data_IF_262271459320
#
_entry.id   IF_262271459320
#
_cell.length_a   1.000
_cell.length_b   1.000
_cell.length_c   1.000
_cell.angle_alpha   90.00
_cell.angle_beta   90.00
_cell.angle_gamma   90.00
#
_symmetry.space_group_name_H-M   'P 1'
#
loop_
_entity.id
_entity.type
_entity.pdbx_description
1 polymer ?
#
# COMPACT_ATOMS: atom_id res chain seq x y z
N UNK A 1 -4.33 -14.82 -9.73
CA UNK A 1 -5.74 -15.07 -9.93
C UNK A 1 -7.07 -13.99 -10.00
N UNK A 2 -6.38 -12.99 -8.90
CA UNK A 2 -7.19 -11.86 -8.86
C UNK A 2 -7.39 -10.93 -9.92
N UNK A 3 -6.42 -10.88 -10.80
CA UNK A 3 -6.99 -10.53 -12.06
C UNK A 3 -7.76 -11.29 -13.00
N UNK A 4 -8.20 -12.58 -12.56
CA UNK A 4 -9.12 -13.16 -13.17
C UNK A 4 -10.10 -13.01 -12.44
N UNK A 5 -10.60 -12.35 -11.63
CA UNK A 5 -11.62 -12.25 -10.74
C UNK A 5 -12.06 -10.89 -11.29
N UNK A 6 -10.96 -10.42 -11.50
CA UNK A 6 -11.41 -8.59 -12.54
C UNK A 6 -11.02 -8.54 -13.51
N UNK A 7 -11.29 -9.81 -14.70
CA UNK A 7 -11.09 -9.42 -15.84
C UNK A 7 -11.98 -9.21 -16.48
N UNK A 8 -12.11 -8.29 -18.30
CA UNK A 8 -13.09 -8.07 -18.64
C UNK A 8 -14.99 -8.58 -18.75
N UNK A 9 -14.45 -10.17 -18.44
CA UNK A 9 -16.08 -10.65 -18.11
C UNK A 9 -16.67 -10.34 -16.37
N UNK A 10 -15.53 -10.45 -15.79
CA UNK A 10 -16.22 -9.74 -14.21
C UNK A 10 -16.36 -8.52 -14.64
N UNK A 11 -15.51 -7.98 -15.32
CA UNK A 11 -15.82 -6.39 -14.86
C UNK A 11 -16.95 -6.02 -15.29
N UNK A 12 -17.57 -6.11 -16.64
CA UNK A 12 -18.26 -6.15 -17.34
C UNK A 12 -20.40 -6.58 -16.58
N UNK A 13 -19.81 -7.75 -15.81
CA UNK A 13 -21.12 -7.86 -14.94
C UNK A 13 -20.98 -7.18 -13.71
N UNK A 14 -20.02 -6.92 -13.06
CA UNK A 14 -19.66 -5.75 -12.03
C UNK A 14 -20.53 -4.60 -12.70
N UNK A 15 -19.96 -4.54 -13.60
CA UNK A 15 -20.35 -3.04 -14.11
C UNK A 15 -21.59 -2.83 -14.28
N UNK A 16 -22.51 -4.26 -15.00
CA UNK A 16 -23.79 -4.11 -15.20
C UNK A 16 -25.16 -4.13 -14.26
N UNK A 17 -24.47 -4.59 -12.59
CA UNK A 17 -24.86 -4.59 -11.54
C UNK A 17 -24.75 -3.26 -10.62
N UNK A 18 -23.72 -2.70 -10.78
CA UNK A 18 -23.21 -1.57 -10.51
C UNK A 18 -24.28 0.09 -10.87
N UNK A 19 -25.24 -0.34 -11.95
CA UNK A 19 -26.32 0.31 -12.28
C UNK A 19 -27.72 0.02 -11.59
N UNK A 20 -27.53 -0.77 -10.25
CA UNK A 20 -28.11 -0.74 -9.58
C UNK A 20 -27.81 -0.58 -8.54
N UNK A 21 -26.65 -1.25 -8.06
CA UNK A 21 -25.95 -1.34 -6.93
C UNK A 21 -24.26 0.03 -7.00
N UNK A 22 -24.27 0.03 -5.64
CA UNK A 22 -22.74 0.75 -5.95
C UNK A 22 -21.37 0.05 -5.66
N UNK A 23 -20.93 0.34 -6.86
CA UNK A 23 -19.73 -0.59 -6.63
C UNK A 23 -18.69 -0.17 -5.40
N UNK A 24 -18.13 -1.49 -4.65
CA UNK A 24 -17.45 -0.83 -3.49
C UNK A 24 -16.36 -0.13 -3.46
N UNK A 25 -16.24 0.88 -2.80
CA UNK A 25 -14.99 1.86 -2.29
C UNK A 25 -13.73 1.49 -1.76
N UNK A 26 -12.83 2.20 -2.34
CA UNK A 26 -11.38 1.86 -1.55
C UNK A 26 -11.63 2.55 0.22
N UNK A 27 -12.73 3.10 0.15
CA UNK A 27 -13.24 3.84 1.72
C UNK A 27 -13.80 2.54 2.53
N UNK A 28 -14.74 1.12 1.32
CA UNK A 28 -15.38 0.49 2.35
C UNK A 28 -14.22 -0.37 2.74
N UNK A 29 -12.82 -1.01 1.63
CA UNK A 29 -11.95 -1.67 2.26
C UNK A 29 -10.74 -1.31 2.95
N UNK A 30 -10.80 -0.32 3.57
CA UNK A 30 -9.93 0.42 4.57
C UNK A 30 -10.68 0.72 6.20
N UNK A 31 -12.31 0.59 5.77
CA UNK A 31 -13.68 0.84 7.29
C UNK A 31 -13.22 -0.54 7.34
N UNK A 32 -13.45 -1.45 6.62
CA UNK A 32 -12.93 -3.21 7.26
C UNK A 32 -11.86 -3.55 7.79
N UNK A 33 -10.89 -2.75 7.57
CA UNK A 33 -9.45 -3.26 7.96
C UNK A 33 -9.66 -3.27 9.58
N UNK A 34 -10.15 -2.84 10.78
CA UNK A 34 -10.61 -2.69 11.59
C UNK A 34 -9.38 -2.42 12.41
N UNK A 35 -8.43 -2.03 12.39
CA UNK A 35 -7.18 -1.80 12.79
C UNK A 35 -6.80 -0.06 12.87
N UNK A 36 -5.89 0.38 14.04
CA UNK A 36 -6.12 1.26 14.63
C UNK A 36 -5.00 1.94 14.14
N UNK A 37 -4.23 1.56 12.64
CA UNK A 37 -2.80 2.37 12.65
C UNK A 37 -2.77 3.78 12.95
N UNK A 38 -1.18 4.43 12.86
CA UNK A 38 -1.24 5.61 13.19
C UNK A 38 -1.85 6.26 11.62
N UNK A 39 -1.94 7.08 11.18
CA UNK A 39 -2.61 8.19 10.14
C UNK A 39 -1.51 7.51 9.27
N UNK A 40 -0.21 7.62 9.26
CA UNK A 40 0.46 7.41 8.60
C UNK A 40 1.67 7.31 9.11
N UNK A 41 1.49 5.87 8.56
CA UNK A 41 2.95 5.21 8.74
C UNK A 41 3.91 5.42 7.79
N UNK A 42 5.29 5.74 8.04
CA UNK A 42 6.52 6.03 7.16
C UNK A 42 7.71 6.06 7.86
N UNK A 43 8.85 5.63 6.96
CA UNK A 43 10.46 6.47 7.00
C UNK A 43 10.58 7.85 6.04
N UNK A 44 12.00 8.29 7.09
CA UNK A 44 12.69 9.15 6.62
C UNK A 44 13.98 8.31 5.82
N UNK A 45 14.77 8.73 5.04
CA UNK A 45 15.77 8.09 4.15
C UNK A 45 16.99 7.88 5.06
N UNK A 46 17.17 9.04 6.07
CA UNK A 46 18.29 8.90 6.83
C UNK A 46 18.68 8.33 8.10
N UNK A 47 16.59 7.47 8.14
CA UNK A 47 16.71 6.56 9.48
C UNK A 47 17.32 4.97 8.77
N UNK A 48 17.82 4.02 9.43
CA UNK A 48 18.79 3.13 9.32
C UNK A 48 17.79 1.75 8.70
N UNK A 49 17.58 0.87 8.20
CA UNK A 49 17.51 -0.04 7.70
C UNK A 49 17.28 -0.77 8.93
N UNK A 50 17.85 -0.62 9.96
CA UNK A 50 16.90 -1.38 11.10
C UNK A 50 16.13 -1.23 12.15
N UNK A 51 15.90 0.60 11.88
CA UNK A 51 14.68 0.77 12.13
C UNK A 51 13.39 0.76 11.51
N UNK A 52 13.53 0.85 10.25
CA UNK A 52 12.69 -0.07 9.05
C UNK A 52 12.05 -1.01 9.17
N UNK A 53 12.57 -1.88 9.69
CA UNK A 53 12.58 -3.45 9.49
C UNK A 53 11.06 -3.21 11.08
N UNK A 54 12.04 -3.05 12.04
CA UNK A 54 11.01 -2.78 13.41
C UNK A 54 10.12 -2.20 12.97
N UNK A 55 9.91 -1.16 12.22
CA UNK A 55 8.51 -0.73 12.24
C UNK A 55 7.52 -1.58 11.39
N UNK A 56 8.38 -2.11 10.15
CA UNK A 56 7.57 -3.26 9.45
C UNK A 56 7.04 -4.14 10.74
N UNK A 57 7.52 -4.78 11.24
CA UNK A 57 7.54 -5.88 12.26
C UNK A 57 6.58 -4.95 13.56
N UNK A 58 6.65 -4.14 14.02
CA UNK A 58 5.28 -3.49 14.49
C UNK A 58 4.28 -3.01 14.16
N UNK A 59 3.98 -2.54 12.90
CA UNK A 59 2.75 -2.64 11.98
C UNK A 59 2.41 -3.85 11.21
N UNK A 60 3.14 -4.83 11.28
CA UNK A 60 2.47 -6.25 10.73
C UNK A 60 2.94 -5.59 9.22
N UNK A 61 3.55 -5.01 8.68
CA UNK A 61 3.20 -4.51 6.98
C UNK A 61 4.10 -5.00 6.28
N UNK A 62 4.28 -5.15 5.11
CA UNK A 62 5.81 -5.32 4.22
C UNK A 62 5.97 -4.31 3.63
N UNK A 63 5.78 -2.88 3.37
CA UNK A 63 5.99 -2.11 2.27
C UNK A 63 5.34 -0.98 3.47
N UNK A 64 6.86 0.08 3.27
CA UNK A 64 6.66 1.67 4.10
C UNK A 64 6.75 2.11 2.80
N UNK A 65 6.31 3.41 3.16
CA UNK A 65 6.57 5.28 2.47
C UNK A 65 7.96 5.74 2.68
N UNK A 66 8.20 6.08 2.33
CA UNK A 66 9.82 6.98 2.52
C UNK A 66 9.24 8.41 2.31
N UNK A 67 9.83 9.30 2.72
CA UNK A 67 9.48 10.72 2.69
C UNK A 67 10.56 11.47 3.32
N UNK A 68 10.72 12.35 3.19
CA UNK A 68 11.68 13.19 3.48
C UNK A 68 11.15 14.60 4.65
N UNK A 69 10.35 15.15 4.55
CA UNK A 69 9.29 16.05 5.46
C UNK A 69 8.79 15.21 6.86
N UNK A 70 8.81 16.02 7.79
CA UNK A 70 7.31 15.42 8.77
C UNK A 70 6.33 15.77 7.98
N UNK A 71 5.34 14.52 8.22
CA UNK A 71 3.69 14.75 8.17
C UNK A 71 3.34 15.86 8.76
N UNK A 72 2.40 16.93 7.86
CA UNK A 72 1.26 16.64 7.04
C UNK A 72 2.34 17.01 6.00
N UNK A 73 1.95 15.43 4.73
CA UNK A 73 2.94 15.28 3.38
C UNK A 73 1.83 15.00 2.34
N UNK A 74 2.08 15.46 1.13
CA UNK A 74 1.22 15.43 0.40
C UNK A 74 1.80 13.77 -0.64
N UNK A 75 0.86 13.12 -1.13
CA UNK A 75 1.55 11.72 -1.30
C UNK A 75 2.62 12.07 -3.12
N UNK A 76 2.55 12.99 -3.66
CA UNK A 76 3.57 13.41 -4.62
C UNK A 76 4.63 13.57 -3.73
N UNK A 77 4.74 14.08 -2.34
CA UNK A 77 5.79 13.90 -1.77
C UNK A 77 6.57 12.75 -1.10
N UNK A 78 6.24 11.55 -1.43
CA UNK A 78 6.76 10.36 -0.96
C UNK A 78 7.85 10.11 -2.03
N UNK A 79 8.93 9.80 -1.84
CA UNK A 79 10.11 9.92 -2.72
C UNK A 79 10.60 8.08 -2.94
N UNK A 80 9.85 7.32 -2.37
CA UNK A 80 10.41 5.92 -2.71
C UNK A 80 9.29 5.08 -1.61
N UNK A 81 9.74 3.36 -1.49
CA UNK A 81 9.42 2.52 -0.70
C UNK A 81 9.90 1.86 0.05
N UNK A 82 10.20 1.27 0.67
CA UNK A 82 10.93 0.13 1.58
C UNK A 82 10.14 -1.17 1.62
N UNK A 83 10.99 -1.94 0.62
CA UNK A 83 10.31 -3.17 0.91
C UNK A 83 10.46 -3.99 1.72
N UNK A 84 9.93 -4.96 2.44
CA UNK A 84 11.06 -5.83 3.63
C UNK A 84 11.28 -7.29 2.91
N UNK A 85 11.09 -8.06 1.88
CA UNK A 85 11.59 -8.73 1.27
C UNK A 85 13.00 -8.17 0.38
N UNK A 86 13.24 -6.94 0.02
CA UNK A 86 14.38 -6.66 -0.44
C UNK A 86 15.16 -6.44 0.02
N UNK A 87 14.72 -5.08 1.56
CA UNK A 87 15.68 -5.51 2.96
C UNK A 87 16.28 -6.83 3.02
N UNK A 88 15.82 -7.81 3.27
CA UNK A 88 16.11 -9.21 3.47
C UNK A 88 16.85 -9.70 2.68
N UNK A 89 17.02 -9.44 1.33
CA UNK A 89 17.47 -10.04 0.28
C UNK A 89 18.98 -9.32 0.65
N UNK A 90 19.07 -7.79 0.86
CA UNK A 90 20.19 -6.63 0.89
C UNK A 90 21.10 -7.29 1.96
N UNK A 91 20.30 -7.79 3.23
CA UNK A 91 21.14 -8.06 4.10
C UNK A 91 22.02 -9.67 4.15
N UNK A 92 21.12 -10.00 3.34
CA UNK A 92 21.54 -12.11 3.72
C UNK A 92 22.48 -11.63 2.68
N UNK A 93 22.99 -10.96 1.54
CA UNK A 93 24.03 -10.99 0.80
C UNK A 93 24.93 -10.32 1.20
N UNK A 94 24.71 -9.35 1.67
CA UNK A 94 26.03 -8.55 2.54
C UNK A 94 25.74 -7.19 1.65
N UNK A 95 24.70 -6.70 1.05
CA UNK A 95 24.76 -5.54 0.03
C UNK A 95 24.31 -4.51 1.21
N UNK A 96 23.64 -4.73 2.41
CA UNK A 96 23.23 -3.56 3.30
C UNK A 96 23.52 -4.33 4.57
N UNK A 97 23.34 -3.55 5.56
CA UNK A 97 23.83 -3.44 7.04
C UNK A 97 22.97 -2.76 7.17
N UNK A 98 22.27 -3.45 8.98
CA UNK A 98 21.22 -2.51 9.73
C UNK A 98 21.87 -0.97 9.53
N UNK A 99 23.18 -0.79 9.71
CA UNK A 99 22.71 0.84 10.13
C UNK A 99 23.28 1.49 9.07
N UNK A 100 22.30 0.92 8.17
CA UNK A 100 22.91 1.90 6.40
C UNK A 100 21.45 2.68 6.38
N UNK A 101 21.99 3.61 5.88
CA UNK A 101 20.49 4.78 5.54
C UNK A 101 19.46 4.08 4.64
N UNK A 102 18.15 3.95 5.08
CA UNK A 102 17.35 3.34 3.75
C UNK A 102 17.09 4.40 2.65
N UNK A 103 17.83 5.30 2.77
CA UNK A 103 17.55 6.02 0.98
C UNK A 103 18.46 4.84 0.45
N UNK A 104 19.49 4.31 0.77
CA UNK A 104 20.64 3.86 -0.42
C UNK A 104 19.76 2.44 -0.79
N UNK A 105 18.83 2.00 -0.22
CA UNK A 105 18.24 0.61 -0.54
C UNK A 105 16.68 0.72 -0.77
N UNK A 106 16.26 1.73 -0.71
CA UNK A 106 14.38 2.32 -0.85
C UNK A 106 14.21 1.87 -2.21
N UNK A 107 13.07 1.47 -2.84
CA UNK A 107 13.00 1.24 -4.03
C UNK A 107 11.73 2.64 -4.59
N UNK A 108 11.44 2.25 -5.47
CA UNK A 108 10.42 2.89 -6.24
C UNK A 108 9.16 3.52 -5.30
N UNK A 109 8.77 4.86 -5.34
CA UNK A 109 7.31 5.03 -4.97
C UNK A 109 6.47 3.97 -5.22
N UNK A 110 5.33 3.88 -3.80
CA UNK A 110 3.75 2.91 -4.13
C UNK A 110 3.01 3.58 -5.01
N UNK A 111 2.51 3.05 -5.80
CA UNK A 111 1.06 3.52 -6.33
C UNK A 111 0.57 3.99 -5.85
N UNK A 112 -0.47 5.34 -6.05
CA UNK A 112 -1.30 5.55 -5.50
C UNK A 112 -2.77 5.79 -5.76
N UNK A 113 -4.06 5.21 -4.52
CA UNK A 113 -5.34 5.49 -5.10
C UNK A 113 -6.49 6.28 -3.90
N UNK A 114 -7.50 6.96 -4.59
CA UNK A 114 -8.10 7.84 -3.52
C UNK A 114 -8.53 7.02 -2.96
N UNK A 115 -8.80 7.34 -1.95
CA UNK A 115 -10.37 6.81 -0.87
C UNK A 115 -11.60 6.59 -1.88
N UNK A 116 -12.00 7.83 -2.11
CA UNK A 116 -13.31 7.82 -2.98
C UNK A 116 -13.54 7.14 -4.14
N UNK A 117 -12.06 6.43 -4.65
CA UNK A 117 -12.20 5.36 -5.74
C UNK A 117 -12.42 4.05 -5.96
N UNK A 118 -13.25 3.69 -7.20
CA UNK A 118 -13.40 2.21 -6.85
C UNK A 118 -12.76 1.19 -6.64
N UNK A 119 -12.97 -0.06 -6.05
CA UNK A 119 -11.50 -1.18 -5.56
C UNK A 119 -11.12 -1.51 -6.91
N UNK A 120 -11.69 -1.66 -7.65
CA UNK A 120 -11.11 -1.91 -9.16
C UNK A 120 -10.03 -1.15 -9.71
N UNK A 121 -9.99 0.26 -9.36
CA UNK A 121 -8.60 1.01 -9.07
C UNK A 121 -7.83 0.38 -8.66
N UNK A 122 -7.82 0.27 -7.09
CA UNK A 122 -7.34 -0.22 -6.76
C UNK A 122 -6.61 -1.70 -7.04
N UNK A 123 -7.38 -2.14 -7.14
CA UNK A 123 -6.72 -3.55 -8.28
C UNK A 123 -5.68 -3.58 -9.19
N UNK A 124 -5.77 -2.64 -10.05
CA UNK A 124 -5.01 -1.89 -11.24
C UNK A 124 -3.39 -1.76 -10.40
N UNK A 125 -3.82 -0.73 -9.45
CA UNK A 125 -2.40 -0.36 -9.30
C UNK A 125 -1.66 -1.55 -8.19
N UNK A 126 -2.64 -2.25 -7.41
CA UNK A 126 -1.92 -3.58 -6.76
C UNK A 126 -1.50 -4.88 -7.46
N UNK A 127 -1.52 -4.33 -8.96
CA UNK A 127 -1.21 -5.81 -9.69
C UNK A 127 0.33 -5.27 -10.10
N UNK A 128 1.26 -4.40 -9.35
CA UNK A 128 2.42 -4.06 -10.06
C UNK A 128 3.01 -3.74 -8.61
N UNK A 129 2.52 -3.68 -7.25
CA UNK A 129 3.07 -3.85 -6.36
C UNK A 129 2.31 -4.28 -5.37
N UNK A 130 2.66 -4.58 -3.95
CA UNK A 130 2.07 -5.78 -2.85
C UNK A 130 1.14 -4.48 -2.31
N UNK A 131 1.61 -3.12 -2.32
CA UNK A 131 0.56 -2.11 -1.55
C UNK A 131 0.63 -0.88 -2.66
N UNK A 132 -0.58 -0.03 -1.65
CA UNK A 132 -1.18 1.30 -2.86
C UNK A 132 -1.18 2.02 -1.62
N UNK A 133 -0.53 3.74 -1.96
CA UNK A 133 -0.48 4.05 -0.46
C UNK A 133 -2.36 4.91 -1.10
N UNK A 134 -2.87 5.44 0.21
CA UNK A 134 -4.57 5.82 -0.11
C UNK A 134 -4.05 7.15 0.43
N UNK A 135 -4.69 7.70 -0.54
CA UNK A 135 -4.84 9.04 0.02
C UNK A 135 -6.39 10.23 -0.34
N UNK A 136 -6.36 10.76 0.64
CA UNK A 136 -7.68 12.21 0.10
C UNK A 136 -7.06 13.00 0.13
N UNK A 137 -7.88 13.68 -1.63
CA UNK A 137 -7.16 14.86 -1.93
C UNK A 137 -5.74 14.99 -1.97
N UNK A 138 -4.96 14.18 -2.68
CA UNK A 138 -3.80 14.01 -2.33
C UNK A 138 -2.76 13.65 -0.92
N UNK A 139 -3.58 13.53 0.17
CA UNK A 139 -3.25 13.68 1.51
C UNK A 139 -2.78 11.76 1.90
N UNK A 140 -1.77 11.48 2.40
CA UNK A 140 -1.69 10.16 2.48
C UNK A 140 -2.75 9.94 3.95
N UNK A 141 -3.29 8.47 3.98
CA UNK A 141 -3.90 8.13 4.99
C UNK A 141 -3.83 7.12 5.37
N UNK A 142 -2.98 5.96 4.50
CA UNK A 142 -3.09 4.74 5.09
C UNK A 142 -2.46 3.93 3.48
N UNK A 143 -2.10 2.25 4.23
CA UNK A 143 -2.01 1.63 2.98
C UNK A 143 -3.00 0.59 2.90
N UNK A 144 -3.32 0.32 1.70
CA UNK A 144 -3.81 -1.09 1.12
C UNK A 144 -3.30 -2.14 0.45
N UNK A 145 -3.64 -3.33 0.88
CA UNK A 145 -2.43 -4.22 0.52
C UNK A 145 -3.21 -5.10 -0.51
N UNK A 146 -2.61 -6.27 -1.09
CA UNK A 146 -3.59 -7.44 -1.48
C UNK A 146 -4.29 -8.11 -0.62
N UNK A 147 -3.80 -8.88 0.11
CA UNK A 147 -4.18 -9.14 1.31
C UNK A 147 -5.70 -8.90 1.59
N UNK A 148 -5.76 -7.11 2.09
CA UNK A 148 -7.10 -6.01 2.15
C UNK A 148 -7.86 -6.34 1.21
N UNK A 149 -7.80 -6.39 -0.14
CA UNK A 149 -8.51 -6.25 -0.94
C UNK A 149 -9.57 -8.17 -0.82
N UNK A 150 -8.15 -9.02 -0.77
CA UNK A 150 -9.32 -10.32 -0.95
C UNK A 150 -9.47 -10.40 0.55
N UNK A 151 -9.49 -10.25 1.54
CA UNK A 151 -10.51 -10.28 2.71
C UNK A 151 -11.74 -9.56 2.79
N UNK A 152 -11.63 -8.12 1.84
CA UNK A 152 -12.72 -7.74 2.28
C UNK A 152 -13.75 -8.34 1.27
N UNK A 153 -13.31 -8.60 -0.27
CA UNK A 153 -14.10 -9.20 -1.44
C UNK A 153 -14.73 -10.66 -0.65
N UNK A 154 -14.02 -11.88 -0.61
CA UNK A 154 -14.36 -12.89 -0.24
C UNK A 154 -15.06 -12.46 1.14
N UNK A 155 -15.64 -11.72 2.32
CA UNK A 155 -16.41 -11.47 3.14
C UNK A 155 -17.61 -10.71 2.43
N UNK A 156 -17.91 -10.32 1.84
CA UNK A 156 -18.90 -9.10 1.07
C UNK A 156 -19.33 -10.77 -0.49
N UNK A 157 -18.65 -11.87 -0.14
CA UNK A 157 -19.39 -12.42 -1.05
C UNK A 157 -20.20 -14.21 -0.41
#
# INVERSE_FOLDING_TARGET
YLSKIFNDEWMADYGFLAEQTTEPLVADVMARKGRSLPEFVHVHPEENVGAAIALLREYDVSQLPVVKEEPPVMAAEVIGSVVERDLLDALVTGRARPSDPVGGHMSAPLPTVGLGEPVSRAVLALEKAGAALVHVNGKPTGLLTRQDVLTFLAANT
#
